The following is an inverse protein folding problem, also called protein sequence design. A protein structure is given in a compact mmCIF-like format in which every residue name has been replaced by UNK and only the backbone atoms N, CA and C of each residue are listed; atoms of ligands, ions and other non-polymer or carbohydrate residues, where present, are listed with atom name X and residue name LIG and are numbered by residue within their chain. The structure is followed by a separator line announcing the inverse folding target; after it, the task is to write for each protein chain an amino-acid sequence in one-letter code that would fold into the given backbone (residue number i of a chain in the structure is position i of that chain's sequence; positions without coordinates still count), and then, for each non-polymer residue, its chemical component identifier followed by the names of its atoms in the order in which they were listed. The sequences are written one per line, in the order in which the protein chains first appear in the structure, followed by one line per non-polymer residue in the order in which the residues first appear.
data_IF_354190896354
#
_entry.id   IF_354190896354
#
_cell.length_a   1.000
_cell.length_b   1.000
_cell.length_c   1.000
_cell.angle_alpha   90.00
_cell.angle_beta   90.00
_cell.angle_gamma   90.00
#
_symmetry.space_group_name_H-M   'P 1'
#
loop_
_entity.id
_entity.type
_entity.pdbx_description
1 polymer ?
#
# COMPACT_ATOMS: atom_id res chain seq x y z
N UNK A 1 -28.78 -26.92 67.11
CA UNK A 1 -30.05 -27.52 66.34
C UNK A 1 -29.25 -27.49 64.90
N UNK A 2 -29.48 -28.80 64.19
CA UNK A 2 -29.33 -28.73 62.31
C UNK A 2 -28.10 -28.00 61.69
N UNK A 3 -27.40 -28.94 60.96
CA UNK A 3 -25.92 -28.87 59.92
C UNK A 3 -26.51 -30.42 59.32
N UNK A 4 -26.54 -30.12 57.83
CA UNK A 4 -26.91 -31.10 57.17
C UNK A 4 -25.85 -31.37 56.53
N UNK A 5 -25.72 -32.45 56.41
CA UNK A 5 -24.54 -33.33 55.37
C UNK A 5 -25.18 -34.33 54.44
N UNK A 6 -25.26 -34.08 53.25
CA UNK A 6 -25.79 -35.26 52.46
C UNK A 6 -24.54 -36.42 52.24
N UNK A 7 -24.64 -37.23 52.23
CA UNK A 7 -23.37 -38.95 52.28
C UNK A 7 -23.91 -38.77 50.43
N UNK A 8 -22.99 -38.91 49.78
CA UNK A 8 -22.97 -39.32 47.93
C UNK A 8 -22.66 -40.66 48.15
N UNK A 9 -23.32 -41.90 47.96
CA UNK A 9 -23.26 -43.08 47.67
C UNK A 9 -22.85 -43.18 46.30
N UNK A 10 -21.67 -43.59 45.68
CA UNK A 10 -20.96 -44.34 44.35
C UNK A 10 -21.56 -45.82 43.76
N UNK A 11 -22.09 -46.06 43.15
CA UNK A 11 -22.64 -46.90 42.29
C UNK A 11 -22.06 -47.34 41.10
N UNK A 12 -20.77 -48.34 41.14
CA UNK A 12 -20.08 -49.33 39.82
C UNK A 12 -20.88 -49.84 38.84
N UNK A 13 -20.83 -49.73 37.44
CA UNK A 13 -21.60 -50.03 36.50
C UNK A 13 -20.23 -50.95 35.54
N UNK A 14 -21.04 -52.21 35.23
CA UNK A 14 -19.50 -52.81 34.27
C UNK A 14 -19.34 -52.09 32.90
N UNK A 15 -18.13 -52.22 31.93
CA UNK A 15 -17.92 -51.73 30.69
C UNK A 15 -18.92 -52.65 29.52
N UNK A 16 -19.79 -52.43 29.02
CA UNK A 16 -20.75 -53.11 28.26
C UNK A 16 -19.41 -52.84 26.53
N UNK A 17 -19.74 -53.91 25.95
CA UNK A 17 -19.06 -54.03 24.54
C UNK A 17 -20.64 -53.26 23.86
N UNK A 18 -20.07 -51.99 23.09
CA UNK A 18 -20.58 -51.39 21.86
C UNK A 18 -20.31 -52.08 20.85
N UNK A 19 -21.18 -52.63 20.04
CA UNK A 19 -21.39 -53.03 18.85
C UNK A 19 -21.11 -51.99 17.89
N UNK A 20 -20.38 -51.96 16.64
CA UNK A 20 -20.23 -51.10 15.65
C UNK A 20 -21.81 -51.10 14.85
N UNK A 21 -23.05 -50.09 14.72
CA UNK A 21 -23.78 -50.05 14.15
C UNK A 21 -23.05 -49.78 12.84
N UNK A 22 -22.97 -50.53 11.49
CA UNK A 22 -22.41 -50.25 10.24
C UNK A 22 -23.46 -49.00 9.68
N UNK A 23 -23.47 -47.65 9.81
CA UNK A 23 -23.63 -46.76 8.86
C UNK A 23 -23.19 -46.65 7.41
N UNK A 24 -24.16 -47.27 6.85
CA UNK A 24 -23.56 -47.30 5.41
C UNK A 24 -23.69 -45.32 4.66
N UNK A 25 -22.00 -44.93 5.10
CA UNK A 25 -22.02 -44.05 3.94
C UNK A 25 -22.47 -44.24 2.41
N UNK A 26 -22.89 -43.17 2.38
CA UNK A 26 -23.12 -43.00 0.81
C UNK A 26 -21.73 -43.21 0.05
N UNK A 27 -21.20 -43.59 -0.70
CA UNK A 27 -19.78 -43.97 -1.64
C UNK A 27 -19.41 -42.20 -2.02
N UNK A 28 -18.09 -41.37 -1.61
CA UNK A 28 -17.91 -40.79 -1.70
C UNK A 28 -17.45 -40.20 -3.86
N UNK A 29 -18.49 -39.61 -4.07
CA UNK A 29 -18.62 -39.39 -5.69
C UNK A 29 -17.38 -39.15 -5.67
N UNK A 30 -16.18 -39.49 -6.53
CA UNK A 30 -15.36 -39.37 -7.76
C UNK A 30 -15.22 -38.52 -8.09
N UNK A 31 -16.20 -37.30 -8.11
CA UNK A 31 -16.04 -35.98 -8.99
C UNK A 31 -14.57 -35.29 -8.23
N UNK A 32 -13.43 -35.62 -9.10
CA UNK A 32 -12.82 -34.37 -8.59
C UNK A 32 -13.27 -33.26 -8.59
N UNK A 33 -13.00 -31.86 -7.43
CA UNK A 33 -13.76 -30.66 -7.29
C UNK A 33 -13.42 -30.34 -8.49
N UNK A 34 -14.06 -30.13 -9.57
CA UNK A 34 -13.38 -29.43 -10.71
C UNK A 34 -12.90 -27.91 -10.28
N UNK A 35 -12.20 -27.75 -9.83
CA UNK A 35 -11.42 -26.50 -9.22
C UNK A 35 -11.54 -25.46 -10.50
N UNK A 36 -12.63 -24.54 -10.29
CA UNK A 36 -13.17 -23.31 -11.37
C UNK A 36 -11.78 -22.43 -11.18
N UNK A 37 -10.91 -22.78 -12.21
CA UNK A 37 -9.79 -21.82 -12.13
C UNK A 37 -10.18 -20.20 -12.16
N UNK A 38 -10.65 -19.77 -11.05
CA UNK A 38 -10.80 -18.37 -11.17
C UNK A 38 -9.96 -17.32 -11.94
N UNK A 39 -10.19 -16.53 -12.11
CA UNK A 39 -9.42 -15.36 -13.30
C UNK A 39 -8.73 -14.44 -11.55
N UNK A 40 -7.98 -14.25 -11.78
CA UNK A 40 -7.07 -13.27 -11.13
C UNK A 40 -7.96 -12.30 -10.22
N UNK A 41 -8.97 -11.27 -11.28
CA UNK A 41 -9.76 -10.52 -10.72
C UNK A 41 -11.08 -11.28 -9.90
N UNK A 42 -11.41 -12.32 -10.36
CA UNK A 42 -12.35 -13.30 -9.42
C UNK A 42 -11.89 -13.36 -8.44
N UNK A 43 -10.61 -13.63 -7.69
CA UNK A 43 -10.05 -13.99 -6.68
C UNK A 43 -9.78 -12.82 -5.85
N UNK A 44 -9.59 -11.44 -6.47
CA UNK A 44 -9.31 -10.06 -5.59
C UNK A 44 -11.04 -9.92 -4.91
N UNK A 45 -11.77 -10.18 -5.88
CA UNK A 45 -13.41 -10.13 -5.84
C UNK A 45 -13.69 -10.71 -4.03
N UNK A 46 -13.21 -12.21 -4.21
CA UNK A 46 -13.86 -13.10 -3.38
C UNK A 46 -13.04 -12.43 -1.98
N UNK A 47 -11.55 -11.87 -1.63
CA UNK A 47 -10.53 -12.23 -0.17
C UNK A 47 -10.73 -10.76 -0.13
N UNK A 48 -10.61 -9.72 -0.86
CA UNK A 48 -10.13 -8.41 -0.89
C UNK A 48 -11.72 -7.59 -0.25
N UNK A 49 -13.26 -8.04 -0.52
CA UNK A 49 -13.91 -7.34 -0.23
C UNK A 49 -14.57 -7.44 1.62
N UNK A 50 -14.71 -6.77 1.70
CA UNK A 50 -15.31 -6.31 3.14
C UNK A 50 -16.79 -6.57 3.35
N UNK A 51 -17.62 -7.18 4.25
CA UNK A 51 -18.68 -6.87 4.38
C UNK A 51 -19.81 -5.95 4.09
N UNK A 52 -18.81 -4.79 4.13
CA UNK A 52 -19.68 -3.63 3.89
C UNK A 52 -19.77 -3.36 2.34
N UNK A 53 -18.74 -4.25 1.53
CA UNK A 53 -19.09 -3.68 0.03
C UNK A 53 -17.70 -3.16 -0.34
N UNK A 54 -16.88 -2.73 0.43
CA UNK A 54 -15.67 -1.88 0.65
C UNK A 54 -14.79 -2.85 0.22
N UNK A 55 -13.55 -2.29 -0.61
CA UNK A 55 -11.98 -2.76 -0.87
C UNK A 55 -11.33 -2.97 0.89
N UNK A 56 -10.75 -3.64 1.37
CA UNK A 56 -10.30 -3.52 2.42
C UNK A 56 -8.55 -3.69 1.77
N UNK A 57 -7.96 -2.22 2.29
CA UNK A 57 -6.82 -2.19 1.79
C UNK A 57 -5.63 -2.77 2.12
N UNK A 58 -5.98 -3.02 3.79
CA UNK A 58 -4.49 -3.98 4.50
C UNK A 58 -4.74 -5.21 3.89
N UNK A 59 -5.51 -6.06 3.58
CA UNK A 59 -5.59 -7.19 2.61
C UNK A 59 -4.90 -7.15 1.06
N UNK A 60 -5.90 -5.97 0.40
CA UNK A 60 -5.15 -6.05 -1.15
C UNK A 60 -3.33 -5.50 -1.11
N UNK A 61 -3.12 -5.20 -0.03
CA UNK A 61 -1.28 -4.22 0.04
C UNK A 61 -1.15 -5.78 0.16
N UNK A 62 -1.00 -6.29 1.64
CA UNK A 62 -0.81 -7.50 1.67
C UNK A 62 -0.83 -8.75 0.44
N UNK A 63 -1.55 -8.60 0.03
CA UNK A 63 -1.84 -9.62 -1.53
C UNK A 63 -0.92 -8.97 -2.41
N UNK A 64 -1.30 -7.66 -3.10
CA UNK A 64 -0.06 -7.07 -4.10
C UNK A 64 1.45 -7.17 -3.83
N UNK A 65 2.08 -7.53 -2.24
CA UNK A 65 3.15 -7.41 -1.75
C UNK A 65 3.76 -9.15 -1.74
N UNK A 66 2.52 -10.31 -1.54
CA UNK A 66 3.15 -11.07 -1.25
C UNK A 66 4.16 -11.90 -2.37
N UNK A 67 5.11 -12.31 -1.71
CA UNK A 67 6.69 -12.82 -2.45
C UNK A 67 6.96 -11.79 -2.98
N UNK A 68 7.21 -10.44 -2.43
CA UNK A 68 7.93 -9.26 -3.18
C UNK A 68 8.27 -8.59 -2.17
N UNK A 69 9.62 -9.25 -1.25
CA UNK A 69 10.79 -9.25 -0.96
C UNK A 69 11.24 -7.66 -1.65
N UNK A 70 12.43 -7.01 -0.91
CA UNK A 70 13.73 -6.19 -1.43
C UNK A 70 13.70 -6.82 -2.89
N UNK A 71 14.68 -7.86 -2.27
CA UNK A 71 15.26 -8.71 -3.50
C UNK A 71 14.74 -8.79 -4.87
N UNK A 72 13.37 -9.82 -4.51
CA UNK A 72 12.32 -9.80 -5.78
C UNK A 72 11.56 -8.78 -6.39
N UNK A 73 11.60 -7.56 -6.04
CA UNK A 73 11.43 -6.18 -6.47
C UNK A 73 11.90 -5.99 -7.45
N UNK A 74 13.66 -5.97 -6.76
CA UNK A 74 14.09 -4.92 -7.52
C UNK A 74 14.52 -5.62 -8.77
N UNK A 75 13.96 -7.09 -9.08
CA UNK A 75 14.13 -7.62 -10.12
C UNK A 75 12.88 -8.03 -11.06
N UNK A 76 12.20 -6.87 -10.34
CA UNK A 76 10.76 -6.88 -11.40
C UNK A 76 10.54 -5.92 -12.00
N UNK A 77 11.99 -5.48 -11.90
CA UNK A 77 11.71 -3.98 -12.62
C UNK A 77 12.06 -4.43 -14.07
N UNK A 78 10.77 -3.25 -15.00
CA UNK A 78 10.91 -3.50 -16.50
C UNK A 78 11.19 -2.12 -17.09
N UNK A 79 12.04 -1.84 -18.37
CA UNK A 79 12.43 -0.81 -18.97
C UNK A 79 11.03 -0.90 -19.89
N UNK A 80 10.58 0.03 -19.99
CA UNK A 80 9.43 0.76 -21.15
C UNK A 80 9.97 0.64 -22.62
N UNK A 81 9.64 0.06 -23.75
CA UNK A 81 10.37 0.35 -25.01
C UNK A 81 9.11 0.22 -25.89
N UNK A 82 9.70 0.76 -26.91
CA UNK A 82 8.80 1.03 -28.78
C UNK A 82 7.86 -0.24 -28.39
N UNK A 83 7.81 -1.26 -28.40
CA UNK A 83 7.31 -2.29 -28.74
C UNK A 83 7.01 -3.24 -27.71
N UNK A 84 7.46 -3.10 -26.35
CA UNK A 84 6.97 -3.79 -24.88
C UNK A 84 7.97 -3.41 -23.68
N UNK A 85 8.10 -4.80 -22.63
CA UNK A 85 9.07 -4.35 -21.93
C UNK A 85 10.17 -5.58 -21.57
N UNK A 86 11.07 -4.66 -21.52
CA UNK A 86 12.68 -5.81 -21.54
C UNK A 86 12.32 -5.54 -19.76
N UNK A 87 12.62 -6.61 -19.13
CA UNK A 87 13.05 -6.95 -17.63
C UNK A 87 14.36 -6.52 -17.14
N UNK A 88 14.90 -5.76 -16.22
CA UNK A 88 15.92 -5.16 -16.23
C UNK A 88 16.23 -5.18 -14.21
N UNK A 89 17.49 -5.12 -14.41
CA UNK A 89 18.04 -4.84 -12.60
C UNK A 89 18.40 -3.71 -13.09
N UNK A 90 17.56 -2.63 -12.43
CA UNK A 90 18.02 -1.30 -11.76
C UNK A 90 19.06 -0.88 -11.19
N UNK A 91 20.60 -0.80 -11.45
CA UNK A 91 21.95 -1.04 -11.05
C UNK A 91 22.35 -0.02 -11.89
N UNK A 92 23.88 1.00 -11.32
CA UNK A 92 24.72 1.79 -11.88
C UNK A 92 25.19 1.57 -12.99
N UNK A 93 24.99 0.24 -13.45
CA UNK A 93 25.58 -0.54 -15.23
C UNK A 93 24.84 -0.76 -16.41
N UNK A 94 23.04 -0.32 -15.78
CA UNK A 94 21.79 -0.47 -16.18
C UNK A 94 21.86 1.30 -17.16
N UNK A 95 22.44 1.93 -16.22
CA UNK A 95 21.97 3.20 -16.85
C UNK A 95 23.15 4.15 -17.63
N UNK A 96 23.81 2.86 -18.03
CA UNK A 96 25.25 3.52 -18.68
C UNK A 96 25.10 2.55 -20.26
N UNK A 97 24.57 1.83 -20.24
CA UNK A 97 24.63 0.51 -21.71
C UNK A 97 23.80 0.30 -21.91
N UNK A 98 22.48 0.14 -21.69
CA UNK A 98 21.25 -0.19 -22.09
C UNK A 98 19.97 0.89 -22.83
N UNK A 99 20.86 2.06 -21.94
CA UNK A 99 19.40 3.27 -21.80
C UNK A 99 20.43 3.61 -23.44
N UNK A 100 19.35 3.99 -24.23
CA UNK A 100 20.40 5.38 -25.83
C UNK A 100 19.71 6.01 -25.52
N UNK A 101 21.01 7.21 -25.53
CA UNK A 101 21.45 8.29 -25.69
C UNK A 101 19.79 9.08 -26.38
N UNK A 102 19.48 9.79 -25.71
CA UNK A 102 18.22 10.20 -26.18
C UNK A 102 16.78 9.97 -26.24
N UNK A 103 16.90 9.05 -25.12
CA UNK A 103 15.69 8.06 -24.64
C UNK A 103 15.14 9.33 -23.15
N UNK A 104 13.79 8.99 -23.08
CA UNK A 104 13.42 8.95 -21.29
C UNK A 104 12.75 7.57 -20.92
N UNK A 105 13.69 6.64 -20.32
CA UNK A 105 13.91 5.32 -19.72
C UNK A 105 13.02 5.77 -18.78
N UNK A 106 11.41 4.84 -18.94
CA UNK A 106 10.56 4.74 -17.79
C UNK A 106 10.64 3.17 -17.30
N UNK A 107 11.07 3.12 -16.22
CA UNK A 107 11.36 1.82 -15.40
C UNK A 107 10.27 1.88 -14.52
N UNK A 108 9.11 0.37 -15.14
CA UNK A 108 7.91 0.20 -14.84
C UNK A 108 8.31 -0.80 -13.69
N UNK A 109 7.94 -0.76 -12.40
CA UNK A 109 8.18 -1.14 -11.18
C UNK A 109 6.79 -2.03 -10.23
N UNK A 110 5.73 -1.51 -10.49
CA UNK A 110 4.30 -2.18 -10.38
C UNK A 110 3.09 -2.15 -11.36
N UNK A 111 2.66 -3.30 -11.27
CA UNK A 111 1.66 -3.46 -11.84
C UNK A 111 0.34 -3.67 -10.95
N UNK A 112 -0.88 -2.84 -10.18
CA UNK A 112 -1.00 -3.14 -9.50
C UNK A 112 -3.13 -3.33 -10.04
N UNK A 113 -4.05 -4.09 -9.20
CA UNK A 113 -5.26 -3.98 -10.16
C UNK A 113 -6.24 -2.66 -9.09
N UNK A 114 -6.78 -2.06 -10.22
CA UNK A 114 -8.07 -0.90 -9.55
C UNK A 114 -9.35 -1.46 -8.86
N UNK A 115 -9.72 -1.07 -7.89
CA UNK A 115 -11.00 -0.83 -7.72
C UNK A 115 -11.83 0.13 -8.80
N UNK A 116 -12.99 -0.86 -9.49
CA UNK A 116 -14.26 0.05 -10.17
C UNK A 116 -15.19 0.00 -9.14
N UNK A 117 -16.05 1.09 -9.71
CA UNK A 117 -17.18 1.14 -9.23
C UNK A 117 -17.87 0.23 -8.66
N UNK A 118 -18.64 0.38 -7.22
CA UNK A 118 -18.96 -0.68 -6.64
C UNK A 118 -17.87 -1.84 -6.29
N UNK A 119 -16.66 -1.47 -5.67
CA UNK A 119 -15.57 -1.76 -5.26
C UNK A 119 -15.31 -3.03 -6.58
N UNK A 120 -15.34 -2.96 -7.29
CA UNK A 120 -15.62 -4.70 -8.07
C UNK A 120 -13.68 -4.55 -8.80
N UNK A 121 -12.78 -5.43 -9.08
CA UNK A 121 -11.94 -6.13 -9.65
C UNK A 121 -12.44 -6.40 -10.88
N UNK A 122 -11.56 -5.50 -11.96
CA UNK A 122 -11.88 -6.41 -13.51
C UNK A 122 -9.92 -6.35 -13.61
N UNK A 123 -9.91 -6.45 -15.51
CA UNK A 123 -8.64 -6.57 -16.34
C UNK A 123 -8.33 -5.37 -16.34
N UNK A 124 -8.19 -4.04 -15.21
CA UNK A 124 -8.22 -2.63 -15.18
C UNK A 124 -6.71 -2.92 -14.43
N UNK A 125 -5.64 -2.19 -15.05
CA UNK A 125 -4.47 -2.42 -13.71
C UNK A 125 -3.73 -0.60 -13.97
N UNK A 126 -3.42 -0.32 -12.97
CA UNK A 126 -2.48 0.94 -12.69
C UNK A 126 -0.97 0.57 -13.07
N UNK A 127 -0.43 0.65 -13.65
CA UNK A 127 0.95 0.61 -13.67
C UNK A 127 1.58 1.65 -13.44
N UNK A 128 2.31 1.24 -12.57
CA UNK A 128 3.49 2.28 -12.05
C UNK A 128 4.83 2.74 -12.86
N UNK A 129 5.15 3.39 -13.15
CA UNK A 129 6.89 3.74 -13.85
C UNK A 129 7.31 4.55 -13.03
N UNK A 130 8.99 4.37 -13.38
CA UNK A 130 9.97 5.97 -12.81
C UNK A 130 10.45 6.23 -14.23
N UNK A 131 10.14 7.31 -14.49
CA UNK A 131 10.85 8.24 -15.40
C UNK A 131 12.26 8.62 -15.08
N UNK A 132 13.60 7.89 -15.16
CA UNK A 132 15.16 8.43 -14.58
C UNK A 132 15.62 9.59 -15.28
N UNK A 133 15.00 10.31 -16.46
CA UNK A 133 15.35 11.24 -16.86
C UNK A 133 14.55 12.53 -15.85
N UNK A 134 13.28 12.21 -15.88
CA UNK A 134 12.58 13.53 -15.38
C UNK A 134 12.43 13.43 -13.88
N UNK A 135 12.96 12.36 -13.59
CA UNK A 135 12.49 11.85 -11.97
C UNK A 135 11.33 12.31 -11.23
N UNK A 136 10.54 11.75 -12.03
CA UNK A 136 9.05 11.70 -12.41
C UNK A 136 8.76 10.19 -11.82
N UNK A 137 7.53 10.41 -11.20
CA UNK A 137 6.62 8.90 -11.22
C UNK A 137 5.34 9.15 -11.77
N UNK A 138 5.24 7.79 -12.98
CA UNK A 138 4.16 7.96 -14.05
C UNK A 138 3.24 6.72 -13.23
N UNK A 139 2.13 6.87 -13.61
CA UNK A 139 1.01 5.93 -13.47
C UNK A 139 0.21 5.69 -14.98
N UNK A 140 0.30 4.54 -15.29
CA UNK A 140 -0.43 4.52 -16.40
C UNK A 140 -1.72 3.76 -15.98
N UNK A 141 -3.22 4.12 -16.70
CA UNK A 141 -4.06 3.53 -16.55
C UNK A 141 -4.28 2.20 -17.81
N UNK A 142 -4.28 1.33 -17.67
CA UNK A 142 -4.31 0.35 -18.54
C UNK A 142 -5.72 -0.60 -18.61
N UNK A 143 -6.78 -0.49 -19.30
CA UNK A 143 -7.77 -1.11 -19.39
C UNK A 143 -7.79 -2.37 -20.81
N UNK A 144 -7.74 -3.69 -19.99
CA UNK A 144 -8.09 -4.69 -21.05
C UNK A 144 -9.18 -5.66 -20.81
N UNK A 145 -9.90 -5.78 -22.26
CA UNK A 145 -10.74 -6.99 -22.38
C UNK A 145 -10.58 -8.65 -22.08
N UNK A 146 -9.03 -8.70 -22.01
CA UNK A 146 -8.97 -10.31 -21.48
C UNK A 146 -8.11 -10.22 -20.18
N UNK A 147 -7.95 -10.81 -19.16
CA UNK A 147 -6.95 -10.86 -18.13
C UNK A 147 -5.99 -11.02 -17.99
N UNK A 148 -4.98 -9.70 -17.31
CA UNK A 148 -3.65 -9.23 -17.43
C UNK A 148 -3.39 -10.03 -15.91
N UNK A 149 -2.80 -11.09 -15.98
CA UNK A 149 -2.29 -12.12 -15.03
C UNK A 149 -0.60 -11.95 -14.81
N UNK A 150 -0.16 -11.02 -15.47
CA UNK A 150 1.70 -10.35 -15.55
C UNK A 150 1.76 -9.54 -15.91
N UNK A 151 3.35 -8.51 -16.03
CA UNK A 151 3.99 -8.03 -16.86
C UNK A 151 3.99 -8.32 -18.46
N UNK A 152 4.12 -9.90 -18.67
CA UNK A 152 4.11 -10.22 -20.12
C UNK A 152 2.85 -10.55 -20.87
N UNK A 153 1.41 -9.99 -20.06
CA UNK A 153 0.70 -9.87 -20.58
C UNK A 153 0.01 -8.09 -20.66
N UNK A 154 0.52 -7.34 -20.10
CA UNK A 154 1.12 -5.89 -20.20
C UNK A 154 0.76 -5.64 -21.83
N UNK A 155 2.04 -5.96 -22.41
CA UNK A 155 2.42 -5.71 -23.40
C UNK A 155 0.92 -5.44 -24.50
N UNK A 156 -0.04 -6.29 -24.29
CA UNK A 156 -1.02 -6.70 -24.83
C UNK A 156 -1.73 -5.55 -25.25
N UNK A 157 -2.14 -5.01 -24.10
CA UNK A 157 -2.92 -3.46 -23.40
C UNK A 157 -2.23 -2.20 -23.54
N UNK A 158 -1.21 -2.46 -23.55
CA UNK A 158 -0.21 -1.55 -23.12
C UNK A 158 -0.11 0.07 -24.56
N UNK A 159 -0.55 -0.24 -25.43
CA UNK A 159 -1.09 0.47 -26.40
C UNK A 159 -2.67 1.32 -26.31
N UNK A 160 -3.32 1.24 -24.94
CA UNK A 160 -4.53 2.00 -24.34
C UNK A 160 -3.98 2.22 -23.29
N UNK A 161 -2.72 2.17 -22.84
CA UNK A 161 -2.87 2.85 -21.60
C UNK A 161 -2.50 4.64 -21.47
N UNK A 162 -3.49 5.28 -20.21
CA UNK A 162 -3.39 6.18 -20.05
C UNK A 162 -2.70 6.61 -19.12
N UNK A 163 -1.78 8.02 -19.32
CA UNK A 163 -1.08 8.61 -18.34
C UNK A 163 -1.42 9.35 -17.27
N UNK A 164 -2.18 8.95 -16.31
CA UNK A 164 -3.54 9.95 -15.32
C UNK A 164 -2.59 10.27 -14.05
N UNK A 165 -0.67 9.75 -13.50
CA UNK A 165 -0.38 10.62 -12.83
C UNK A 165 0.82 10.74 -13.77
N UNK A 166 1.20 11.92 -13.15
CA UNK A 166 2.75 12.52 -13.68
C UNK A 166 3.49 12.86 -12.90
N UNK A 167 3.90 12.81 -11.66
CA UNK A 167 4.95 13.93 -10.84
C UNK A 167 6.04 13.97 -10.27
N UNK A 168 6.61 15.00 -10.19
CA UNK A 168 8.08 15.09 -9.77
C UNK A 168 8.30 14.37 -8.42
N UNK A 169 9.11 13.34 -7.97
CA UNK A 169 9.69 12.62 -6.60
C UNK A 169 9.19 13.41 -5.41
N UNK A 170 10.52 14.78 -5.62
CA UNK A 170 10.75 15.19 -4.79
C UNK A 170 9.45 15.95 -4.24
N UNK A 171 8.18 16.20 -5.49
CA UNK A 171 6.45 16.92 -4.72
C UNK A 171 6.04 15.97 -4.15
N UNK A 172 6.45 14.63 -4.39
CA UNK A 172 5.43 13.58 -3.92
C UNK A 172 6.11 13.55 -2.89
N UNK A 173 7.15 13.25 -2.17
CA UNK A 173 8.00 13.37 -0.86
C UNK A 173 7.63 14.76 -0.11
N UNK A 174 7.14 15.62 -0.34
CA UNK A 174 7.01 16.91 0.22
C UNK A 174 5.79 16.78 0.44
N UNK A 175 4.41 16.00 -0.23
CA UNK A 175 3.27 15.85 -0.08
C UNK A 175 2.86 14.46 1.13
N UNK A 176 3.84 13.70 1.10
CA UNK A 176 4.06 12.84 2.19
C UNK A 176 4.35 13.39 3.31
N UNK A 177 5.41 14.22 3.65
CA UNK A 177 5.98 14.68 4.67
C UNK A 177 4.98 15.78 5.42
N UNK A 178 4.25 16.75 4.47
CA UNK A 178 2.85 17.11 4.94
C UNK A 178 1.73 16.73 5.66
N UNK A 179 1.44 15.23 4.67
CA UNK A 179 0.43 14.15 4.76
C UNK A 179 0.91 13.82 6.61
N UNK A 180 1.83 13.29 6.77
CA UNK A 180 2.35 12.66 7.56
C UNK A 180 2.10 13.25 9.18
N UNK A 181 2.49 15.03 8.74
CA UNK A 181 2.40 15.65 9.83
C UNK A 181 1.45 16.24 10.39
N UNK A 182 -0.09 15.63 10.68
CA UNK A 182 -1.37 15.78 11.31
C UNK A 182 -2.48 16.30 10.35
N UNK A 183 -1.85 16.35 8.95
CA UNK A 183 -3.37 16.86 8.17
C UNK A 183 -4.27 15.53 7.85
N UNK A 184 -5.74 15.05 9.14
CA UNK A 184 -6.45 14.31 8.83
C UNK A 184 -7.30 14.64 7.59
N UNK A 185 -7.71 15.72 6.97
CA UNK A 185 -8.17 16.44 6.04
C UNK A 185 -7.28 15.74 4.48
N UNK A 186 -6.17 15.81 4.44
CA UNK A 186 -6.13 15.16 3.21
C UNK A 186 -5.81 13.48 2.96
N UNK A 187 -6.21 12.94 4.24
CA UNK A 187 -5.84 11.51 4.08
C UNK A 187 -7.66 11.24 4.33
N UNK A 188 -8.44 11.68 4.67
CA UNK A 188 -10.36 11.73 4.50
C UNK A 188 -10.32 12.00 2.95
N UNK A 189 -10.07 12.82 1.93
CA UNK A 189 -10.21 13.10 0.84
C UNK A 189 -9.21 12.37 -0.12
N UNK A 190 -8.13 11.60 0.18
CA UNK A 190 -7.16 10.75 -0.49
C UNK A 190 -5.95 11.98 -0.95
N UNK A 191 -4.37 11.65 -0.90
CA UNK A 191 -3.54 12.71 -1.25
C UNK A 191 -3.16 12.64 -2.61
N UNK A 192 -3.57 12.03 -3.15
CA UNK A 192 -3.14 12.45 -5.14
C UNK A 192 -4.33 13.48 -5.28
N UNK A 193 -5.28 13.09 -4.63
CA UNK A 193 -6.77 14.31 -4.92
C UNK A 193 -6.53 15.41 -4.44
N UNK A 194 -6.07 15.13 -3.56
CA UNK A 194 -5.90 16.65 -2.23
C UNK A 194 -5.37 17.88 -3.20
N UNK A 195 -3.47 17.05 -3.57
CA UNK A 195 -2.68 17.78 -4.32
C UNK A 195 -3.37 18.22 -5.89
N UNK A 196 -4.26 17.72 -6.48
CA UNK A 196 -4.44 17.88 -8.07
C UNK A 196 -3.67 16.58 -8.88
N UNK A 197 -2.85 15.57 -8.45
CA UNK A 197 -1.79 15.02 -9.29
C UNK A 197 -2.28 13.60 -9.65
N UNK A 198 -3.45 13.86 -9.49
CA UNK A 198 -4.57 12.27 -10.59
C UNK A 198 -5.82 13.01 -11.30
N UNK A 199 -5.56 12.16 -12.61
CA UNK A 199 -6.50 12.89 -13.60
C UNK A 199 -8.01 11.65 -13.37
N UNK A 200 -7.79 11.30 -12.15
CA UNK A 200 -8.40 9.62 -12.39
C UNK A 200 -8.93 10.13 -10.24
N UNK A 201 -10.31 10.20 -10.23
CA UNK A 201 -10.67 9.66 -8.49
C UNK A 201 -10.05 8.30 -8.01
N UNK A 202 -8.69 8.25 -7.18
CA UNK A 202 -8.82 7.38 -6.32
C UNK A 202 -9.16 7.35 -4.71
N UNK A 203 -9.62 5.97 -4.50
CA UNK A 203 -9.86 5.96 -2.99
C UNK A 203 -9.28 6.33 -2.40
N UNK A 204 -9.13 6.74 -1.28
CA UNK A 204 -8.08 7.55 -0.63
C UNK A 204 -6.87 6.42 -0.04
N UNK A 205 -7.42 4.97 0.27
CA UNK A 205 -6.93 3.52 0.88
C UNK A 205 -6.04 3.50 -0.58
N UNK A 206 -6.76 3.80 -1.28
CA UNK A 206 -5.32 3.46 -2.67
C UNK A 206 -4.29 4.16 -3.36
N UNK A 207 -4.96 4.98 -2.58
CA UNK A 207 -3.81 6.10 -2.51
C UNK A 207 -2.27 6.12 -1.80
N UNK A 208 -2.76 5.71 -0.74
CA UNK A 208 -2.07 5.20 0.31
C UNK A 208 -0.98 4.09 -0.29
N UNK A 209 -1.86 2.86 -1.39
CA UNK A 209 -1.42 2.11 -1.66
C UNK A 209 -0.14 2.70 -2.58
N UNK A 210 -0.64 3.30 -3.52
CA UNK A 210 0.34 4.06 -4.42
C UNK A 210 1.47 4.35 -3.69
N UNK A 211 1.26 5.70 -2.98
CA UNK A 211 2.92 5.98 -1.94
C UNK A 211 3.41 5.24 -1.18
N UNK A 212 3.04 4.05 -0.67
CA UNK A 212 3.49 3.17 -0.44
C UNK A 212 4.49 2.16 -1.24
N UNK A 213 3.72 2.02 -2.28
CA UNK A 213 4.62 1.31 -3.52
C UNK A 213 5.61 2.19 -4.35
N UNK A 214 5.66 3.32 -4.07
CA UNK A 214 6.64 4.50 -4.99
C UNK A 214 8.04 4.59 -4.15
N UNK A 215 7.34 4.73 -2.46
CA UNK A 215 8.36 4.99 -1.40
C UNK A 215 9.11 3.59 -1.28
N UNK A 216 8.10 2.39 -1.69
CA UNK A 216 9.46 1.15 -1.29
C UNK A 216 10.04 1.24 -2.51
N UNK A 217 9.69 1.78 -4.01
CA UNK A 217 10.79 1.63 -4.98
C UNK A 217 11.85 2.41 -4.85
N UNK A 218 11.70 3.46 -4.36
CA UNK A 218 12.47 4.90 -4.00
C UNK A 218 13.48 4.25 -2.82
N UNK A 219 13.55 3.76 -2.13
CA UNK A 219 14.45 3.08 -0.80
C UNK A 219 14.81 2.12 -1.17
N UNK A 220 14.41 0.70 -2.13
CA UNK A 220 14.97 -0.27 -2.52
C UNK A 220 16.20 0.10 -3.80
N UNK A 221 16.24 1.59 -4.06
CA UNK A 221 17.06 2.18 -5.56
C UNK A 221 17.56 3.22 -4.64
N UNK A 222 17.41 3.45 -3.30
CA UNK A 222 17.94 4.84 -3.18
C UNK A 222 19.36 5.21 -3.31
N UNK A 223 20.64 4.11 -3.43
CA UNK A 223 21.49 4.31 -3.73
C UNK A 223 22.13 4.95 -4.71
N UNK A 224 21.21 4.67 -5.94
CA UNK A 224 21.45 5.15 -6.75
C UNK A 224 20.91 6.56 -7.63
N UNK A 225 19.41 6.65 -6.59
CA UNK A 225 18.99 7.59 -6.57
C UNK A 225 19.21 8.84 -6.17
N UNK A 226 19.89 8.90 -5.13
CA UNK A 226 20.14 10.22 -3.93
C UNK A 226 21.11 10.07 -3.37
N UNK A 227 21.83 11.20 -3.26
CA UNK A 227 23.44 11.42 -2.92
C UNK A 227 23.29 10.80 -1.34
N UNK A 228 22.57 10.86 -0.06
CA UNK A 228 22.52 10.03 1.12
C UNK A 228 21.29 9.16 1.02
N UNK A 229 21.69 7.97 0.51
CA UNK A 229 20.68 6.74 0.50
C UNK A 229 20.13 6.53 1.74
N UNK A 230 21.04 6.47 3.01
CA UNK A 230 20.91 6.65 4.36
C UNK A 230 19.71 7.42 4.81
N UNK A 231 19.87 8.32 4.78
CA UNK A 231 19.36 9.48 5.43
C UNK A 231 17.86 9.37 4.65
N UNK A 232 17.62 9.63 3.29
CA UNK A 232 16.20 8.77 2.75
C UNK A 232 15.76 7.66 3.40
N UNK A 233 16.08 6.43 3.86
CA UNK A 233 15.80 5.54 4.27
C UNK A 233 15.50 5.53 5.31
N UNK A 234 16.14 6.05 6.53
CA UNK A 234 15.80 6.37 8.03
C UNK A 234 14.21 7.36 8.17
N UNK A 235 14.50 8.53 7.01
CA UNK A 235 13.13 9.64 7.03
C UNK A 235 11.87 8.96 6.76
N UNK A 236 12.27 8.10 5.31
CA UNK A 236 10.86 7.50 4.87
C UNK A 236 10.72 5.99 5.02
N UNK A 237 11.48 5.59 5.50
CA UNK A 237 10.59 4.29 6.17
C UNK A 237 9.62 4.03 7.33
N UNK A 238 9.78 5.06 8.08
CA UNK A 238 8.91 5.85 9.07
C UNK A 238 7.52 5.63 8.63
N UNK A 239 7.37 6.57 7.75
CA UNK A 239 6.47 7.58 7.15
C UNK A 239 5.81 5.74 5.96
N UNK A 240 6.52 4.96 5.71
CA UNK A 240 5.71 3.71 4.92
C UNK A 240 5.43 2.84 5.91
N UNK A 241 5.90 2.61 7.34
CA UNK A 241 5.17 2.05 8.51
C UNK A 241 3.90 2.46 8.67
N UNK A 242 4.17 4.20 9.23
CA UNK A 242 2.92 4.85 9.42
C UNK A 242 1.95 4.18 8.73
N UNK A 243 1.95 4.61 7.30
CA UNK A 243 0.89 4.20 6.48
C UNK A 243 0.38 3.21 6.74
N UNK A 244 1.12 1.95 6.85
CA UNK A 244 0.93 0.61 6.55
C UNK A 244 -0.06 0.57 7.86
N UNK A 245 0.63 0.67 9.08
CA UNK A 245 -0.11 0.75 10.45
C UNK A 245 -1.43 1.52 10.35
N UNK A 246 -1.53 2.46 9.85
CA UNK A 246 -2.86 3.44 9.55
C UNK A 246 -3.79 2.35 8.84
N UNK A 247 -3.66 1.81 7.60
CA UNK A 247 -4.33 1.25 7.06
C UNK A 247 -4.70 0.04 7.48
N UNK A 248 -3.83 -1.03 7.98
CA UNK A 248 -3.93 -2.09 9.30
C UNK A 248 -5.07 -1.96 10.22
N UNK A 249 -4.80 -1.08 11.26
CA UNK A 249 -5.78 -0.63 12.39
C UNK A 249 -7.52 -0.24 11.70
N UNK A 250 -7.20 1.06 10.47
CA UNK A 250 -8.44 0.60 9.81
C UNK A 250 -9.50 -0.58 9.45
N UNK A 251 -8.42 -1.55 8.93
CA UNK A 251 -9.08 -2.70 8.56
C UNK A 251 -9.73 -3.36 9.87
N UNK A 252 -8.43 -3.54 10.75
CA UNK A 252 -8.95 -4.47 12.21
C UNK A 252 -10.07 -3.45 12.92
N UNK A 253 -10.51 -2.52 12.71
CA UNK A 253 -11.42 -1.33 13.76
C UNK A 253 -12.72 -1.80 12.83
N UNK A 254 -12.68 -1.78 11.21
CA UNK A 254 -13.71 -1.69 10.36
C UNK A 254 -14.12 -3.30 10.28
N UNK A 255 -13.57 -4.44 10.49
CA UNK A 255 -13.81 -5.99 10.69
C UNK A 255 -15.02 -6.33 12.09
N UNK A 256 -14.29 -5.92 13.01
CA UNK A 256 -14.67 -5.95 14.29
C UNK A 256 -15.97 -5.22 14.51
N UNK A 257 -16.27 -4.18 14.05
CA UNK A 257 -17.24 -3.14 13.36
C UNK A 257 -18.90 -4.17 12.94
N UNK A 258 -18.04 -4.60 11.82
CA UNK A 258 -18.96 -5.35 11.06
C UNK A 258 -19.54 -6.60 11.78
N UNK A 259 -18.88 -7.12 12.27
CA UNK A 259 -18.83 -8.70 13.18
C UNK A 259 -19.56 -8.44 14.37
N UNK A 260 -19.82 -6.63 15.01
CA UNK A 260 -20.60 -6.61 16.16
C UNK A 260 -22.20 -5.81 15.69
N UNK A 261 -21.95 -5.99 13.87
CA UNK A 261 -23.62 -6.14 13.45
C UNK A 261 -23.75 -4.15 13.16
N UNK A 262 -22.63 -3.39 13.60
CA UNK A 262 -22.59 -1.91 12.84
C UNK A 262 -22.74 -1.61 10.77
N UNK A 263 -23.44 -0.78 11.00
CA UNK A 263 -23.48 -0.56 9.46
C UNK A 263 -22.26 0.84 9.39
N UNK A 264 -22.01 0.39 8.05
CA UNK A 264 -20.24 1.84 7.28
C UNK A 264 -20.57 3.08 7.79
N UNK A 265 -21.89 3.24 8.08
CA UNK A 265 -22.73 4.66 8.21
C UNK A 265 -22.33 4.92 9.92
N UNK A 266 -22.39 3.87 10.48
CA UNK A 266 -22.72 4.16 11.99
C UNK A 266 -21.20 3.84 12.47
N UNK A 267 -20.21 3.25 11.95
CA UNK A 267 -18.94 3.19 11.98
C UNK A 267 -18.27 4.52 11.41
N UNK A 268 -18.35 4.78 10.55
CA UNK A 268 -18.06 6.25 9.85
C UNK A 268 -18.41 7.38 11.01
N UNK A 269 -19.67 7.29 11.22
CA UNK A 269 -19.87 8.69 12.69
C UNK A 269 -19.12 8.20 14.00
N UNK A 270 -18.76 6.82 14.50
CA UNK A 270 -18.19 6.52 15.82
C UNK A 270 -16.46 7.44 15.55
N UNK A 271 -16.07 7.46 14.26
CA UNK A 271 -14.84 7.39 14.18
C UNK A 271 -14.64 8.57 13.78
N UNK A 272 -15.44 9.46 13.38
CA UNK A 272 -15.50 11.10 13.35
C UNK A 272 -15.43 11.41 14.50
N UNK A 273 -16.55 11.14 15.44
CA UNK A 273 -16.76 11.28 16.54
C UNK A 273 -15.27 11.43 17.87
N UNK A 274 -14.50 9.98 17.54
CA UNK A 274 -13.70 9.90 17.97
C UNK A 274 -12.43 10.88 17.89
N UNK A 275 -12.35 11.40 16.68
CA UNK A 275 -11.48 12.60 16.05
C UNK A 275 -11.87 13.81 16.73
N UNK A 276 -12.83 13.87 16.71
CA UNK A 276 -13.61 15.65 17.40
C UNK A 276 -13.31 15.55 18.91
N UNK A 277 -13.54 14.32 19.66
CA UNK A 277 -13.64 14.37 21.41
C UNK A 277 -11.85 14.49 21.24
N UNK A 278 -11.32 13.45 20.46
CA UNK A 278 -9.66 13.69 20.84
C UNK A 278 -9.15 14.96 20.60
N UNK A 279 -9.63 15.97 19.81
CA UNK A 279 -9.50 17.44 19.24
C UNK A 279 -10.13 18.17 20.57
N UNK A 280 -11.04 17.56 20.89
CA UNK A 280 -11.35 18.61 22.28
C UNK A 280 -10.36 19.02 23.71
N UNK A 281 -9.71 17.75 23.49
CA UNK A 281 -8.61 17.92 24.60
C UNK A 281 -7.58 19.08 24.29
N UNK A 282 -7.58 20.08 24.70
CA UNK A 282 -6.38 21.32 24.64
C UNK A 282 -5.22 20.51 25.36
N UNK A 283 -3.89 19.91 25.22
CA UNK A 283 -2.94 19.91 25.63
C UNK A 283 -2.49 21.32 26.36
N UNK A 284 -2.62 20.91 27.33
CA UNK A 284 -1.75 20.94 28.78
C UNK A 284 -0.49 20.97 28.14
N UNK A 285 0.55 21.69 27.12
CA UNK A 285 1.95 21.75 27.59
C UNK A 285 1.82 22.32 28.97
N UNK A 286 2.68 20.93 29.62
CA UNK A 286 3.22 21.38 31.24
C UNK A 286 4.03 22.40 30.28
N UNK A 287 3.54 23.39 30.40
CA UNK A 287 4.77 24.50 30.36
C UNK A 287 5.78 24.01 32.00
N UNK A 288 7.23 24.05 31.63
CA UNK A 288 7.95 23.81 32.67
C UNK A 288 8.43 25.29 33.25
N UNK A 289 7.18 25.71 34.36
CA UNK A 289 7.44 26.90 34.88
C UNK A 289 8.54 26.43 35.88
N UNK A 290 9.42 26.67 35.54
CA UNK A 290 11.04 26.20 36.22
C UNK A 290 12.56 26.80 35.93
N UNK A 291 12.37 27.54 35.06
CA UNK A 291 13.72 28.81 35.10
C UNK A 291 14.11 29.44 33.69
N UNK A 292 12.88 30.57 33.91
CA UNK A 292 13.66 32.00 33.63
C UNK A 292 14.50 32.75 33.87
N UNK A 293 15.71 32.45 33.58
CA UNK A 293 17.00 33.36 33.78
C UNK A 293 18.14 32.69 33.10
N UNK A 294 17.82 33.51 31.39
CA UNK A 294 19.18 34.22 31.26
C UNK A 294 18.64 34.24 29.85
N UNK A 295 18.21 35.68 29.60
CA UNK A 295 18.72 35.91 28.04
C UNK A 295 19.37 36.50 27.44
N UNK A 296 20.20 35.73 26.40
CA UNK A 296 21.52 36.50 25.77
C UNK A 296 20.79 36.16 24.28
N UNK A 297 20.09 37.02 23.47
CA UNK A 297 19.77 37.32 22.55
C UNK A 297 21.19 37.41 21.56
N UNK A 298 21.11 36.76 20.54
CA UNK A 298 22.49 37.02 19.77
C UNK A 298 21.82 36.93 18.25
N UNK A 299 21.85 37.69 17.39
CA UNK A 299 21.25 38.33 16.17
C UNK A 299 21.18 36.51 15.19
N UNK A 300 20.22 36.55 14.59
CA UNK A 300 20.47 35.65 12.88
C UNK A 300 20.99 35.82 12.38
N UNK A 301 21.36 34.92 11.51
CA UNK A 301 21.40 35.42 10.21
C UNK A 301 20.93 34.29 9.06
N UNK A 302 20.15 34.87 8.26
CA UNK A 302 19.68 34.34 6.95
C UNK A 302 20.64 33.11 6.45
N UNK A 303 20.29 32.40 5.40
CA UNK A 303 20.80 31.27 4.88
C UNK A 303 21.85 30.50 5.07
N UNK A 304 21.36 28.95 5.04
CA UNK A 304 21.38 28.77 3.68
C UNK A 304 20.32 27.21 3.11
N UNK A 305 19.77 27.66 2.50
CA UNK A 305 20.35 27.41 1.04
C UNK A 305 20.88 25.54 0.43
N UNK A 306 19.91 24.78 1.14
CA UNK A 306 20.66 23.31 1.05
C UNK A 306 19.58 22.28 0.97
N UNK A 307 18.60 22.41 -0.60
CA UNK A 307 18.31 21.22 -0.95
C UNK A 307 18.48 21.24 -2.69
N UNK A 308 19.36 21.76 -2.91
CA UNK A 308 20.64 20.91 -4.46
C UNK A 308 20.74 19.55 -4.44
N UNK A 309 19.65 18.65 -3.83
CA UNK A 309 20.11 17.29 -4.13
C UNK A 309 19.53 16.78 -5.77
N UNK A 310 21.15 17.52 -6.66
CA UNK A 310 21.11 17.30 -7.93
C UNK A 310 21.07 15.78 -8.07
N UNK A 311 20.19 14.73 -8.32
CA UNK A 311 19.74 13.33 -8.41
C UNK A 311 21.27 13.03 -9.44
N UNK A 312 22.01 12.03 -8.38
CA UNK A 312 23.06 11.44 -9.05
C UNK A 312 23.17 10.71 -10.85
N UNK A 313 21.46 10.87 -11.56
CA UNK A 313 21.27 10.40 -12.33
C UNK A 313 21.38 12.05 -13.39
N UNK A 314 21.10 13.11 -12.80
CA UNK A 314 21.59 14.22 -13.52
C UNK A 314 22.40 14.75 -14.12
N UNK A 315 23.98 14.32 -13.30
CA UNK A 315 25.41 14.65 -13.36
C UNK A 315 25.11 12.94 -14.49
N UNK A 316 24.45 11.60 -14.73
CA UNK A 316 24.75 10.98 -15.55
C UNK A 316 24.49 11.80 -16.90
N UNK A 317 23.68 11.81 -17.01
CA UNK A 317 22.55 12.72 -18.51
C UNK A 317 23.52 13.86 -18.61
N UNK A 318 24.19 14.08 -18.17
CA UNK A 318 24.86 15.34 -18.53
C UNK A 318 26.25 14.83 -19.58
N UNK A 319 26.51 13.72 -19.68
CA UNK A 319 27.48 13.12 -20.19
C UNK A 319 26.64 12.29 -21.47
N UNK A 320 25.33 11.85 -21.62
CA UNK A 320 25.16 11.69 -22.79
C UNK A 320 24.14 12.74 -23.68
N UNK A 321 24.25 13.95 -23.46
CA UNK A 321 24.20 15.35 -24.54
C UNK A 321 25.49 15.69 -25.24
#
# INVERSE_FOLDING_TARGET
MMSRKSSHTVTEVPPGHVTFLKSANPEPSSAKPTEVRLTYAERLNLYMNHPWGLVDYHIYLAHIESGRDRINRSKECHLLESDGFTQVSLTEELTSEKIPTGTTPTVIFVSIPVPKVANKFDNTRLVLGFDLTAFNLQGYLVESETPLDGYKDLHKAWNKGRLIINMHAHKFLGMVDHTMRNDIEILDVGMLRHYGETKREFHAGFDMVIAIQFLQFLSDHADLLFEDSEWFRETYTSSQYNMREMIAASSHGSWFAANDGMTVEQYRQKERRKVVVSNLFYGQTVDILGQAASAEQKAVPAEVSKVDAHAKLIKLGAWLA
#
